data_IF_864801197780
#
_entry.id   IF_864801197780
#
_cell.length_a   1.000
_cell.length_b   1.000
_cell.length_c   1.000
_cell.angle_alpha   90.00
_cell.angle_beta   90.00
_cell.angle_gamma   90.00
#
_symmetry.space_group_name_H-M   'P 1'
#
loop_
_entity.id
_entity.type
_entity.pdbx_description
1 polymer ?
#
# COMPACT_ATOMS: atom_id res chain seq x y z
N UNK A 1 -6.35 -2.41 -8.00
CA UNK A 1 -6.31 -2.97 -6.46
C UNK A 1 -6.22 -1.76 -5.99
N UNK A 2 -6.89 -1.57 -4.95
CA UNK A 2 -7.49 -0.80 -4.38
C UNK A 2 -7.60 -0.33 -2.72
N UNK A 3 -7.01 0.48 -2.06
CA UNK A 3 -7.11 0.60 -0.56
C UNK A 3 -8.49 0.54 0.11
N UNK A 4 -8.96 0.09 0.86
CA UNK A 4 -10.01 -0.20 1.86
C UNK A 4 -9.87 1.33 2.40
N UNK A 5 -10.92 1.93 1.91
CA UNK A 5 -11.63 3.37 2.92
C UNK A 5 -11.33 3.06 4.34
N UNK A 6 -11.61 2.43 5.16
CA UNK A 6 -11.28 1.80 6.87
C UNK A 6 -10.09 2.50 6.98
N UNK A 7 -8.98 2.69 6.05
CA UNK A 7 -8.03 2.89 6.90
C UNK A 7 -7.09 4.27 5.95
N UNK A 8 -6.59 5.06 7.06
CA UNK A 8 -6.03 6.66 6.94
C UNK A 8 -4.52 6.62 6.96
N UNK A 9 -3.80 7.41 6.13
CA UNK A 9 -2.91 7.60 6.29
C UNK A 9 -2.15 9.04 6.93
N UNK A 10 -1.93 8.82 8.34
CA UNK A 10 -1.18 10.06 9.08
C UNK A 10 0.46 10.36 9.51
N UNK A 11 0.56 11.64 9.21
CA UNK A 11 1.77 11.99 9.94
C UNK A 11 1.92 12.45 11.09
N UNK A 12 2.62 11.66 12.03
CA UNK A 12 2.63 11.79 13.66
C UNK A 12 4.20 11.75 13.89
N UNK A 13 4.79 13.06 14.30
CA UNK A 13 5.84 13.60 14.88
C UNK A 13 7.04 12.36 13.78
N UNK A 14 7.29 13.32 12.29
CA UNK A 14 7.81 12.93 11.39
C UNK A 14 8.11 11.53 10.74
N UNK A 15 6.65 10.88 11.24
CA UNK A 15 6.79 9.67 10.83
C UNK A 15 5.27 9.41 10.35
N UNK A 16 4.89 8.43 9.28
CA UNK A 16 4.28 8.15 8.54
C UNK A 16 3.22 7.31 9.13
N UNK A 17 2.44 6.93 9.58
CA UNK A 17 1.64 5.46 9.94
C UNK A 17 0.32 5.63 9.10
N UNK A 18 -0.31 4.10 9.32
CA UNK A 18 -1.16 3.96 8.31
C UNK A 18 -2.19 3.55 9.71
N UNK A 19 -3.64 3.94 9.77
CA UNK A 19 -4.49 3.87 11.07
C UNK A 19 -5.82 3.25 10.57
N UNK A 20 -6.08 2.41 11.14
CA UNK A 20 -7.76 1.79 11.06
C UNK A 20 -8.72 3.16 11.48
N UNK A 21 -10.13 2.78 10.67
CA UNK A 21 -11.16 3.77 11.23
C UNK A 21 -12.15 3.46 11.70
N UNK A 22 -13.32 4.17 12.32
CA UNK A 22 -14.75 3.37 13.08
C UNK A 22 -14.38 2.03 13.13
N UNK A 23 -15.22 1.69 12.97
CA UNK A 23 -15.31 0.05 13.68
C UNK A 23 -14.11 -0.61 13.38
N UNK A 24 -13.60 -0.65 12.44
CA UNK A 24 -12.52 -1.05 12.15
C UNK A 24 -11.10 -1.20 13.07
N UNK A 25 -10.79 0.18 13.81
CA UNK A 25 -10.26 0.25 14.94
C UNK A 25 -10.70 -0.66 16.28
N UNK A 26 -11.44 -1.03 15.87
CA UNK A 26 -11.79 -1.89 17.36
C UNK A 26 -10.98 -3.56 17.53
N UNK A 27 -10.96 -3.81 16.10
CA UNK A 27 -10.36 -5.10 15.40
C UNK A 27 -8.91 -5.28 14.95
N UNK A 28 -8.74 -4.18 14.85
CA UNK A 28 -7.49 -3.84 13.85
C UNK A 28 -6.29 -3.61 15.07
N UNK A 29 -5.31 -4.42 15.26
CA UNK A 29 -4.22 -4.55 16.35
C UNK A 29 -2.93 -4.34 15.72
N UNK A 30 -2.39 -2.79 16.26
CA UNK A 30 -1.26 -2.58 15.29
C UNK A 30 -1.52 -1.74 14.87
N UNK A 31 0.01 -0.65 14.21
CA UNK A 31 -0.07 0.52 13.72
C UNK A 31 1.25 -0.30 12.18
N UNK A 32 1.02 0.19 10.96
CA UNK A 32 1.95 -0.01 10.33
C UNK A 32 2.83 1.19 9.92
N UNK A 33 3.86 1.39 10.08
CA UNK A 33 4.67 2.65 9.48
C UNK A 33 5.12 2.47 8.46
N UNK A 34 5.29 4.13 7.59
CA UNK A 34 5.26 3.82 6.33
C UNK A 34 6.63 4.87 6.18
N UNK A 35 7.10 4.42 4.93
CA UNK A 35 8.50 4.76 4.68
C UNK A 35 8.08 5.74 3.24
N UNK A 36 8.80 6.75 3.33
CA UNK A 36 8.59 7.72 1.66
C UNK A 36 8.03 7.07 0.62
N UNK A 37 8.52 6.05 -0.28
CA UNK A 37 8.42 4.87 -1.11
C UNK A 37 7.06 4.58 -0.74
N UNK A 38 6.28 4.59 0.43
CA UNK A 38 5.45 3.57 0.85
C UNK A 38 4.61 4.76 0.90
N UNK A 39 4.26 5.81 1.26
CA UNK A 39 3.86 6.76 1.19
C UNK A 39 3.09 7.05 -0.37
N UNK A 40 3.84 7.09 -1.15
CA UNK A 40 3.72 7.54 -2.71
C UNK A 40 3.05 6.51 -2.82
N UNK A 41 2.99 5.21 -2.92
CA UNK A 41 2.16 3.82 -3.43
C UNK A 41 0.86 4.13 -2.52
N UNK A 42 0.26 4.39 -1.33
CA UNK A 42 -0.60 5.02 -0.66
C UNK A 42 -1.34 5.54 -1.48
N UNK A 43 -0.99 6.72 -2.05
CA UNK A 43 -1.79 7.57 -2.73
C UNK A 43 -2.44 7.12 -3.90
N UNK A 44 -1.09 6.43 -4.81
CA UNK A 44 -2.05 5.96 -6.17
C UNK A 44 -3.02 4.46 -5.62
N UNK A 45 -2.72 4.23 -4.64
CA UNK A 45 -3.65 3.26 -4.52
C UNK A 45 -5.49 3.92 -3.61
N UNK A 46 -4.69 5.19 -3.80
CA UNK A 46 -6.71 5.42 -3.76
C UNK A 46 -7.25 5.40 -4.30
N UNK A 47 -6.19 5.26 -5.93
CA UNK A 47 -7.29 4.77 -7.01
C UNK A 47 -6.88 3.38 -7.82
N UNK A 48 -8.40 2.67 -8.13
CA UNK A 48 -8.04 1.08 -8.99
C UNK A 48 -6.51 1.25 -9.97
N UNK A 49 -5.87 0.64 -9.20
CA UNK A 49 -4.54 0.72 -10.36
C UNK A 49 -3.79 -0.48 -10.41
N UNK A 50 -3.15 -0.58 -11.67
CA UNK A 50 -2.40 -1.90 -11.63
C UNK A 50 -1.02 -2.19 -10.95
N UNK A 51 -0.39 -3.16 -11.16
CA UNK A 51 1.00 -3.24 -10.15
C UNK A 51 2.36 -2.00 -11.09
N UNK A 52 1.83 -2.48 -12.49
CA UNK A 52 2.36 -1.78 -13.72
C UNK A 52 2.36 -0.82 -13.24
N UNK A 53 1.39 0.43 -13.27
CA UNK A 53 1.26 2.08 -12.84
C UNK A 53 2.06 2.01 -11.92
N UNK A 54 1.60 1.37 -10.86
CA UNK A 54 2.50 1.28 -9.19
C UNK A 54 4.24 1.59 -9.54
N UNK A 55 4.60 0.64 -10.67
CA UNK A 55 6.27 0.29 -10.88
C UNK A 55 6.46 1.81 -11.95
N UNK A 56 5.62 2.09 -12.47
CA UNK A 56 6.06 3.26 -13.27
C UNK A 56 5.41 4.72 -12.64
N UNK A 57 4.82 4.89 -11.99
CA UNK A 57 4.77 5.70 -10.68
C UNK A 57 5.73 5.94 -9.80
N UNK A 58 6.66 4.78 -9.65
CA UNK A 58 7.93 5.28 -8.27
C UNK A 58 9.23 5.63 -9.33
N UNK A 59 8.84 5.08 -10.50
CA UNK A 59 10.33 5.24 -11.86
C UNK A 59 10.21 6.71 -12.07
N UNK A 60 9.07 6.97 -11.94
CA UNK A 60 8.65 8.53 -12.39
C UNK A 60 9.45 9.63 -11.60
N UNK A 61 9.21 8.96 -10.46
CA UNK A 61 9.37 9.99 -9.04
C UNK A 61 10.44 9.97 -8.34
N UNK A 62 10.71 8.58 -8.25
CA UNK A 62 12.60 8.34 -7.78
C UNK A 62 13.06 7.89 -8.49
N UNK A 63 14.93 7.71 -8.37
CA UNK A 63 15.87 8.03 -9.86
C UNK A 63 16.21 5.93 -8.76
N UNK A 64 15.61 5.25 -8.74
CA UNK A 64 15.74 3.79 -8.54
C UNK A 64 15.14 3.08 -9.87
N UNK A 65 16.13 1.79 -9.34
CA UNK A 65 16.40 0.43 -10.68
C UNK A 65 15.19 0.13 -10.61
N UNK A 66 14.23 -0.66 -11.87
CA UNK A 66 12.99 -1.35 -12.02
C UNK A 66 12.77 -2.26 -10.87
N UNK A 67 14.05 -3.05 -10.91
CA UNK A 67 13.85 -4.60 -9.78
C UNK A 67 13.98 -3.87 -8.72
N UNK A 68 14.29 -2.96 -7.78
CA UNK A 68 14.45 -2.39 -6.87
C UNK A 68 13.22 -1.68 -6.29
N UNK A 69 12.57 -1.52 -7.39
CA UNK A 69 11.14 -0.63 -7.28
C UNK A 69 10.27 -1.71 -6.84
N UNK A 70 10.11 -2.56 -7.92
CA UNK A 70 9.29 -3.92 -7.77
C UNK A 70 9.37 -4.48 -6.57
N UNK A 71 10.85 -5.16 -6.02
CA UNK A 71 11.02 -5.29 -4.83
C UNK A 71 10.01 -5.03 -3.47
N UNK A 72 10.56 -3.02 -3.47
CA UNK A 72 9.80 -2.13 -2.48
C UNK A 72 7.93 -2.18 -2.45
N UNK A 73 7.63 -2.67 -3.74
CA UNK A 73 6.91 -2.57 -4.00
C UNK A 73 5.71 -3.81 -3.17
N UNK A 74 6.43 -4.76 -3.73
CA UNK A 74 5.75 -5.50 -3.23
C UNK A 74 5.66 -6.37 -2.14
N UNK A 75 6.80 -5.46 -1.43
CA UNK A 75 7.30 -5.52 0.00
C UNK A 75 5.70 -4.97 0.92
N UNK A 76 5.63 -3.62 0.58
CA UNK A 76 4.82 -2.89 0.84
C UNK A 76 3.14 -3.77 0.77
N UNK A 77 3.21 -3.91 -0.33
CA UNK A 77 1.71 -4.51 -0.74
C UNK A 77 1.45 -5.70 0.21
N UNK A 78 2.82 -6.64 0.18
CA UNK A 78 2.42 -8.08 1.02
C UNK A 78 1.87 -7.39 2.33
N UNK A 79 2.84 -6.51 2.98
CA UNK A 79 2.12 -5.40 3.78
C UNK A 79 0.97 -5.57 4.53
N UNK A 80 -0.04 -4.37 3.10
CA UNK A 80 -0.38 -4.48 3.18
C UNK A 80 -1.68 -5.83 3.36
N UNK A 81 -1.80 -6.53 2.65
CA UNK A 81 -2.72 -7.93 1.83
C UNK A 81 -2.52 -8.89 3.90
N UNK A 82 -1.40 -8.52 4.15
CA UNK A 82 -1.32 -8.93 5.51
C UNK A 82 -1.81 -8.47 6.47
N UNK A 83 -2.32 -7.30 6.78
CA UNK A 83 -2.89 -6.64 7.24
C UNK A 83 -4.30 -6.34 6.96
N UNK A 84 -4.47 -6.70 6.16
CA UNK A 84 -6.48 -6.88 5.63
C UNK A 84 -6.62 -5.45 5.27
N UNK A 85 -5.42 -4.51 4.41
CA UNK A 85 -6.09 -3.51 4.30
C UNK A 85 -6.08 -2.75 2.79
N UNK A 86 -5.57 -4.03 2.14
CA UNK A 86 -6.05 -4.01 0.50
C UNK A 86 -5.95 -5.91 0.51
N UNK A 87 -7.20 -5.81 -0.47
CA UNK A 87 -7.64 -7.59 -1.06
C UNK A 87 -7.06 -7.50 -2.35
N UNK A 88 -6.36 -8.83 -2.21
CA UNK A 88 -6.17 -9.69 -3.45
C UNK A 88 -6.84 -9.84 -4.24
N UNK A 89 -6.33 -9.71 -5.68
CA UNK A 89 -7.25 -9.62 -6.66
C UNK A 89 -7.74 -11.00 -7.06
N UNK A 90 -8.81 -11.29 -6.96
CA UNK A 90 -9.91 -12.04 -7.04
C UNK A 90 -9.41 -12.85 -8.48
N UNK A 91 -9.53 -12.27 -9.95
CA UNK A 91 -8.79 -12.68 -11.20
C UNK A 91 -7.78 -13.01 -11.03
N UNK A 92 -6.39 -12.57 -10.09
CA UNK A 92 -5.42 -13.60 -10.16
C UNK A 92 -5.46 -14.77 -9.82
N UNK A 93 -6.42 -15.31 -8.76
CA UNK A 93 -6.24 -16.58 -8.30
C UNK A 93 -7.20 -17.33 -8.72
N UNK A 94 -8.03 -17.22 -9.79
CA UNK A 94 -8.77 -18.14 -10.67
C UNK A 94 -8.26 -18.14 -12.07
N UNK A 95 -7.13 -17.45 -12.36
CA UNK A 95 -5.80 -17.66 -13.33
C UNK A 95 -5.24 -19.17 -12.67
N UNK A 96 -5.14 -19.50 -11.77
CA UNK A 96 -4.25 -20.93 -11.51
C UNK A 96 -5.77 -22.09 -11.82
#
# INVERSE_FOLDING_TARGET
>A
MKIDKKFVLREIAGEYIIIPTGKTALDFKGLITVNEVGVSIWKMLQNDVTLEELVQGILNEYEVEEEVAREDIQEFLDALIAGGILKQDVSFENSL
#
